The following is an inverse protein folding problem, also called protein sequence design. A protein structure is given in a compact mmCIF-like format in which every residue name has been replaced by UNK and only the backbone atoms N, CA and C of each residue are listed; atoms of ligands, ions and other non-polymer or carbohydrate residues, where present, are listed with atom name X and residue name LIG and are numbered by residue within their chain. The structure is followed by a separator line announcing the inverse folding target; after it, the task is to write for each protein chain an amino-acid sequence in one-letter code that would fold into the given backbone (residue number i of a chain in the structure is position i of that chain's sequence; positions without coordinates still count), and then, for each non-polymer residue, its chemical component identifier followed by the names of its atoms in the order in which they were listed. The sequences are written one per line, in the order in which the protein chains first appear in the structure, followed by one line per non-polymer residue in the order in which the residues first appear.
data_IF_406116721669
#
_entry.id   IF_406116721669
#
_cell.length_a   1.000
_cell.length_b   1.000
_cell.length_c   1.000
_cell.angle_alpha   90.00
_cell.angle_beta   90.00
_cell.angle_gamma   90.00
#
_symmetry.space_group_name_H-M   'P 1'
#
loop_
_entity.id
_entity.type
_entity.pdbx_description
1 polymer ?
#
# COMPACT_ATOMS: atom_id res chain seq x y z
N UNK A 1 21.74 15.66 -18.01
CA UNK A 1 20.93 15.69 -18.58
C UNK A 1 19.68 15.92 -18.01
N UNK A 2 18.90 17.36 -17.88
CA UNK A 2 17.50 17.07 -17.40
C UNK A 2 16.19 16.55 -17.75
N UNK A 3 15.31 16.13 -17.01
CA UNK A 3 14.69 15.15 -17.70
C UNK A 3 13.52 16.15 -18.15
N UNK A 4 13.22 16.12 -19.93
CA UNK A 4 11.99 17.27 -20.24
C UNK A 4 10.67 16.42 -19.81
N UNK A 5 9.76 17.68 -19.77
CA UNK A 5 8.29 16.97 -19.21
C UNK A 5 7.80 16.33 -20.00
N UNK A 6 7.98 16.37 -21.26
CA UNK A 6 6.97 15.53 -22.32
C UNK A 6 7.84 13.65 -21.97
N UNK A 7 9.15 13.13 -21.59
CA UNK A 7 9.91 12.27 -21.28
C UNK A 7 9.42 11.32 -19.94
N UNK A 8 8.89 12.91 -19.15
CA UNK A 8 8.54 12.46 -17.84
C UNK A 8 6.67 11.80 -17.89
N UNK A 9 6.11 12.48 -19.03
CA UNK A 9 4.95 12.04 -19.17
C UNK A 9 4.41 10.59 -19.46
N UNK A 10 5.79 10.57 -20.81
CA UNK A 10 5.78 9.27 -21.44
C UNK A 10 6.08 7.78 -20.54
N UNK A 11 7.09 8.00 -19.77
CA UNK A 11 7.43 7.15 -18.59
C UNK A 11 6.64 7.06 -17.80
N UNK A 12 5.50 7.95 -17.25
CA UNK A 12 4.34 7.82 -16.33
C UNK A 12 3.50 7.00 -16.49
N UNK A 13 2.90 7.20 -18.26
CA UNK A 13 1.80 6.34 -18.84
C UNK A 13 2.58 5.12 -19.19
N UNK A 14 3.30 4.76 -19.96
CA UNK A 14 4.08 3.49 -19.83
C UNK A 14 4.07 2.09 -18.37
N UNK A 15 4.38 3.09 -17.21
CA UNK A 15 4.35 2.54 -16.20
C UNK A 15 2.86 2.24 -15.91
N UNK A 16 1.89 3.11 -15.83
CA UNK A 16 0.62 3.17 -15.96
C UNK A 16 0.14 1.82 -16.59
N UNK A 17 0.26 1.72 -17.65
CA UNK A 17 -0.18 0.35 -18.50
C UNK A 17 0.83 -0.92 -17.90
N UNK A 18 1.91 -0.71 -17.88
CA UNK A 18 2.46 -2.22 -17.79
C UNK A 18 1.79 -2.61 -15.96
N UNK A 19 1.09 -1.56 -15.30
CA UNK A 19 0.05 -1.64 -14.14
C UNK A 19 -1.19 -2.49 -14.28
N UNK A 20 -1.55 -1.89 -15.61
CA UNK A 20 -3.02 -2.49 -15.79
C UNK A 20 -2.86 -3.82 -15.99
N UNK A 21 -3.74 -4.54 -15.27
CA UNK A 21 -4.01 -6.13 -15.34
C UNK A 21 -3.27 -7.11 -14.26
N UNK A 22 -2.28 -6.25 -13.40
CA UNK A 22 -1.95 -6.96 -12.27
C UNK A 22 -2.49 -5.75 -11.06
N UNK A 23 -3.37 -5.34 -11.24
CA UNK A 23 -4.08 -4.63 -9.91
C UNK A 23 -5.40 -5.75 -9.21
N UNK A 24 -5.88 -5.47 -8.13
CA UNK A 24 -7.01 -5.91 -7.87
C UNK A 24 -7.04 -4.55 -6.91
N UNK A 25 -9.12 -5.01 -6.94
CA UNK A 25 -9.54 -3.65 -5.75
C UNK A 25 -9.20 -4.45 -4.76
N UNK A 26 -8.81 -3.39 -3.86
CA UNK A 26 -8.77 -3.13 -2.16
C UNK A 26 -9.43 -1.95 -1.48
N UNK A 27 -10.32 -1.96 -0.40
CA UNK A 27 -10.80 -1.20 -0.10
C UNK A 27 -9.51 -0.54 1.29
N UNK A 28 -9.77 0.89 1.05
CA UNK A 28 -9.37 1.62 2.27
C UNK A 28 -10.27 2.34 2.88
N UNK A 29 -9.96 1.66 4.35
CA UNK A 29 -11.33 2.36 5.63
C UNK A 29 -10.41 3.60 6.48
N UNK A 30 -11.15 5.12 6.11
CA UNK A 30 -11.00 5.98 6.30
C UNK A 30 -11.66 6.17 7.90
N UNK A 31 -11.07 6.78 8.55
CA UNK A 31 -12.21 6.93 10.01
C UNK A 31 -12.42 8.83 9.96
N UNK A 32 -13.39 9.37 10.11
CA UNK A 32 -13.75 10.88 10.26
C UNK A 32 -14.69 10.80 11.05
N UNK A 33 -13.88 11.37 12.53
CA UNK A 33 -14.32 11.76 13.44
C UNK A 33 -15.22 10.27 13.97
N UNK A 34 -16.54 10.34 14.17
CA UNK A 34 -16.80 8.67 14.41
C UNK A 34 -17.29 8.03 13.36
N UNK A 35 -17.48 8.49 12.12
CA UNK A 35 -18.02 7.24 11.12
C UNK A 35 -16.35 6.92 10.40
N UNK A 36 -16.88 5.96 9.69
CA UNK A 36 -16.17 5.07 8.64
C UNK A 36 -16.38 5.60 7.24
N UNK A 37 -15.41 5.55 6.39
CA UNK A 37 -15.63 5.99 5.35
C UNK A 37 -14.79 4.90 4.24
N UNK A 38 -15.21 4.70 3.24
CA UNK A 38 -15.06 3.14 2.53
C UNK A 38 -14.17 3.83 1.18
N UNK A 39 -13.06 3.41 0.51
CA UNK A 39 -12.63 3.72 -0.55
C UNK A 39 -12.16 2.64 -1.34
N UNK A 40 -12.64 2.52 -2.75
CA UNK A 40 -12.11 0.99 -3.27
C UNK A 40 -10.83 1.89 -4.33
N UNK A 41 -9.81 1.22 -4.22
CA UNK A 41 -8.64 1.69 -4.85
C UNK A 41 -8.25 0.67 -5.59
N UNK A 42 -7.58 0.78 -6.66
CA UNK A 42 -6.80 -0.20 -7.75
C UNK A 42 -5.45 -0.39 -7.29
N UNK A 43 -4.83 -1.32 -6.38
CA UNK A 43 -3.54 -1.83 -5.88
C UNK A 43 -2.95 -3.25 -6.87
N UNK A 44 -1.32 -3.29 -6.64
CA UNK A 44 -0.71 -4.31 -7.21
C UNK A 44 -0.40 -4.37 -5.23
N UNK A 45 -0.53 -5.85 -4.54
CA UNK A 45 -1.05 -6.33 -3.57
C UNK A 45 0.23 -7.14 -3.57
N UNK A 46 1.32 -7.84 -2.83
CA UNK A 46 1.87 -9.09 -2.79
C UNK A 46 2.25 -8.93 -1.40
N UNK A 47 2.31 -10.93 -1.00
CA UNK A 47 2.87 -10.94 0.18
C UNK A 47 4.64 -11.06 0.37
N UNK A 48 5.17 -10.38 0.95
CA UNK A 48 6.24 -10.56 1.24
C UNK A 48 7.30 -12.33 1.49
N UNK A 49 7.81 -12.76 1.38
CA UNK A 49 8.04 -14.02 1.20
C UNK A 49 8.88 -13.87 2.87
N UNK A 50 8.40 -14.03 4.13
CA UNK A 50 8.93 -14.36 5.46
C UNK A 50 10.49 -14.37 5.26
N UNK A 51 11.37 -13.71 5.29
CA UNK A 51 12.52 -13.69 5.57
C UNK A 51 12.67 -14.35 6.99
N UNK A 52 13.87 -15.11 6.93
CA UNK A 52 14.10 -15.83 8.27
C UNK A 52 14.26 -15.12 9.91
N UNK A 53 13.21 -15.83 10.42
CA UNK A 53 12.86 -15.05 11.97
C UNK A 53 14.25 -14.68 12.70
N UNK A 54 14.71 -13.73 12.74
CA UNK A 54 15.80 -13.72 12.90
C UNK A 54 15.63 -13.85 14.88
N UNK A 55 16.90 -15.16 15.22
CA UNK A 55 16.70 -14.97 16.30
C UNK A 55 17.61 -13.61 16.74
N UNK A 56 16.91 -13.24 17.75
CA UNK A 56 17.14 -12.26 18.87
C UNK A 56 18.25 -12.27 19.43
N UNK A 57 19.34 -11.20 19.41
CA UNK A 57 20.97 -11.47 20.22
C UNK A 57 20.27 -10.94 21.43
N UNK A 58 21.02 -11.62 22.46
CA UNK A 58 21.07 -11.44 24.39
C UNK A 58 21.21 -10.00 24.78
N UNK A 59 21.44 -9.28 23.91
CA UNK A 59 21.51 -7.47 23.86
C UNK A 59 20.18 -6.86 23.64
N UNK A 60 18.77 -7.38 23.46
CA UNK A 60 17.76 -6.52 24.13
C UNK A 60 17.07 -5.53 22.83
N UNK A 61 17.45 -5.50 21.69
CA UNK A 61 17.17 -4.97 20.77
C UNK A 61 15.52 -5.10 20.10
N UNK A 62 15.17 -3.93 19.56
CA UNK A 62 13.53 -4.42 19.94
C UNK A 62 13.67 -5.36 18.28
N UNK A 63 12.45 -5.95 18.01
CA UNK A 63 12.25 -6.66 16.51
C UNK A 63 11.72 -5.64 15.99
N UNK A 64 12.67 -5.83 14.51
CA UNK A 64 12.13 -5.16 13.50
C UNK A 64 10.59 -5.25 13.15
N UNK A 65 9.81 -4.58 12.79
CA UNK A 65 8.35 -4.06 12.74
C UNK A 65 8.32 -5.39 11.56
N UNK A 66 8.06 -6.40 11.51
CA UNK A 66 7.59 -7.37 10.47
C UNK A 66 6.64 -6.92 9.02
N UNK A 67 6.69 -7.23 8.34
CA UNK A 67 6.15 -6.58 6.90
C UNK A 67 5.69 -7.47 6.30
N UNK A 68 4.31 -7.95 6.27
CA UNK A 68 3.72 -9.52 5.90
C UNK A 68 3.65 -9.50 4.10
N UNK A 69 3.65 -7.87 3.64
CA UNK A 69 3.12 -7.86 2.74
C UNK A 69 3.00 -6.24 2.14
N UNK A 70 3.32 -6.31 0.72
CA UNK A 70 3.58 -4.63 0.25
C UNK A 70 2.73 -4.49 -0.84
N UNK A 71 2.22 -3.07 -0.66
CA UNK A 71 0.98 -2.64 -1.72
C UNK A 71 1.65 -1.67 -2.41
N UNK A 72 1.46 -1.75 -3.80
CA UNK A 72 1.36 -0.47 -4.62
C UNK A 72 0.63 -0.14 -4.71
N UNK A 73 0.32 1.40 -4.38
CA UNK A 73 -0.64 2.02 -4.84
C UNK A 73 -0.70 3.16 -5.77
N UNK A 74 -1.21 4.45 -6.78
CA UNK A 74 -1.11 4.89 -7.64
C UNK A 74 -0.66 6.48 -7.03
N UNK A 75 0.04 6.72 -7.57
CA UNK A 75 0.26 8.17 -6.93
C UNK A 75 -0.50 9.34 -7.12
N UNK A 76 -0.73 10.03 -5.63
CA UNK A 76 -1.89 10.76 -5.79
C UNK A 76 -3.08 10.57 -4.67
N UNK A 77 -2.77 8.89 -4.52
CA UNK A 77 -4.06 8.37 -3.29
C UNK A 77 -3.43 9.08 -1.89
N UNK A 78 -4.41 9.41 -1.27
CA UNK A 78 -4.52 10.24 -0.01
C UNK A 78 -4.58 8.47 1.01
N UNK A 79 -3.37 8.90 2.18
CA UNK A 79 -4.00 7.52 3.17
C UNK A 79 -3.91 7.91 4.42
N UNK A 80 -3.91 9.91 4.39
CA UNK A 80 -4.33 10.72 5.72
C UNK A 80 -5.27 10.07 6.22
N UNK A 81 -5.27 9.64 7.22
CA UNK A 81 -6.89 9.17 8.08
C UNK A 81 -7.49 7.69 7.58
N UNK A 82 -6.29 6.97 7.11
CA UNK A 82 -6.75 5.78 7.10
C UNK A 82 -6.40 5.21 7.89
N UNK A 83 -7.25 3.69 8.75
CA UNK A 83 -7.10 3.57 9.75
C UNK A 83 -6.48 1.74 9.36
N UNK A 84 -7.23 1.32 8.52
CA UNK A 84 -6.55 0.03 7.55
C UNK A 84 -7.01 -0.11 6.35
N UNK A 85 -6.22 -1.64 5.68
CA UNK A 85 -6.65 -2.35 4.47
C UNK A 85 -7.72 -3.03 4.75
N UNK A 86 -8.54 -3.27 3.80
CA UNK A 86 -9.49 -4.30 3.37
C UNK A 86 -9.02 -5.17 2.47
N UNK A 87 -8.71 -6.06 2.57
CA UNK A 87 -8.67 -7.03 1.30
C UNK A 87 -10.06 -7.71 0.76
N UNK A 88 -11.03 -6.69 0.12
CA UNK A 88 -12.23 -6.65 -0.52
C UNK A 88 -12.22 -6.05 -1.76
N UNK A 89 -13.38 -6.37 -2.80
CA UNK A 89 -13.67 -5.72 -4.01
C UNK A 89 -15.19 -4.39 -3.91
N UNK A 90 -15.39 -4.39 -2.24
CA UNK A 90 -16.76 -4.25 -2.38
C UNK A 90 -16.42 -3.16 -0.77
N UNK A 91 -16.88 -1.65 -1.57
CA UNK A 91 -16.82 -0.86 -0.50
C UNK A 91 -17.96 -0.54 0.53
N UNK A 92 -18.00 -1.83 1.56
CA UNK A 92 -19.67 -1.97 2.31
C UNK A 92 -19.06 -2.01 3.90
N UNK A 93 -19.69 -1.95 4.85
CA UNK A 93 -18.96 -2.67 6.10
C UNK A 93 -19.29 -4.02 6.55
N UNK A 94 -19.80 -4.70 5.57
CA UNK A 94 -20.38 -5.82 5.90
C UNK A 94 -19.03 -6.47 5.09
N UNK A 95 -18.80 -6.57 3.83
CA UNK A 95 -17.34 -7.17 3.37
C UNK A 95 -16.02 -6.41 3.57
N UNK A 96 -15.88 -5.24 4.43
CA UNK A 96 -14.86 -5.14 5.11
C UNK A 96 -14.64 -5.90 6.54
N UNK A 97 -16.06 -6.07 7.11
CA UNK A 97 -15.94 -6.97 8.45
C UNK A 97 -15.30 -8.28 8.16
N UNK A 98 -15.53 -8.83 7.01
CA UNK A 98 -15.53 -10.05 6.65
C UNK A 98 -14.23 -10.36 5.85
N UNK A 99 -13.34 -9.38 5.37
CA UNK A 99 -12.47 -9.49 4.78
C UNK A 99 -10.81 -9.16 5.69
N UNK A 100 -9.81 -10.05 5.08
CA UNK A 100 -8.54 -9.89 5.69
C UNK A 100 -7.88 -8.06 5.91
N UNK A 101 -7.37 -8.02 6.78
CA UNK A 101 -7.17 -6.22 7.24
C UNK A 101 -6.06 -6.01 7.58
N UNK A 102 -5.24 -5.34 7.18
CA UNK A 102 -3.88 -5.26 6.78
C UNK A 102 -3.55 -3.42 7.46
N UNK A 103 -3.13 -3.44 8.55
CA UNK A 103 -2.61 -2.12 9.11
C UNK A 103 -1.13 -1.51 8.37
N UNK A 104 -1.29 -0.23 8.40
CA UNK A 104 -0.03 0.02 7.37
C UNK A 104 0.67 0.92 8.55
N UNK A 105 1.70 -0.11 8.02
CA UNK A 105 3.27 0.48 9.13
C UNK A 105 3.57 1.95 7.89
N UNK A 106 4.21 1.59 6.84
CA UNK A 106 4.83 2.81 6.48
C UNK A 106 4.32 3.15 4.81
N UNK A 107 4.33 4.38 4.43
CA UNK A 107 3.72 4.88 2.97
C UNK A 107 5.21 5.93 2.82
N UNK A 108 5.93 5.18 1.41
CA UNK A 108 7.23 5.63 0.74
C UNK A 108 6.70 5.58 -0.46
N UNK A 109 6.82 7.04 -0.98
CA UNK A 109 6.87 7.50 -2.32
C UNK A 109 7.98 6.52 -3.45
N UNK A 110 8.05 5.73 -4.29
CA UNK A 110 8.60 4.73 -5.07
C UNK A 110 8.89 4.56 -6.97
N UNK A 111 9.85 4.92 -7.19
CA UNK A 111 9.87 5.00 -8.99
C UNK A 111 10.76 6.51 -8.97
N UNK A 112 10.43 6.90 -10.65
CA UNK A 112 10.74 7.85 -11.23
C UNK A 112 10.30 9.26 -11.07
N UNK A 113 10.51 10.68 -11.12
CA UNK A 113 10.79 11.11 -10.90
C UNK A 113 9.81 12.56 -11.53
N UNK A 114 9.61 13.69 -10.22
CA UNK A 114 10.39 13.98 -9.22
C UNK A 114 9.08 13.50 -7.96
N UNK A 115 9.09 12.85 -7.07
CA UNK A 115 8.50 12.42 -5.82
C UNK A 115 7.69 11.08 -5.99
N UNK A 116 8.53 10.27 -6.77
CA UNK A 116 7.84 8.93 -7.25
C UNK A 116 7.29 8.43 -8.31
N UNK A 117 6.31 7.31 -8.77
CA UNK A 117 5.23 7.02 -9.74
C UNK A 117 4.76 6.60 -9.04
N UNK A 118 4.53 5.81 -7.87
CA UNK A 118 3.56 5.29 -6.83
C UNK A 118 4.14 5.35 -5.75
N UNK A 119 3.20 4.72 -4.38
CA UNK A 119 3.09 4.98 -3.48
C UNK A 119 3.71 3.41 -3.12
N UNK A 120 4.32 2.69 -2.01
CA UNK A 120 4.46 1.70 -1.74
C UNK A 120 4.40 1.51 -0.04
N UNK A 121 3.62 0.82 0.09
CA UNK A 121 3.09 0.71 1.53
C UNK A 121 3.25 -0.64 2.18
N UNK A 122 4.06 -0.63 3.65
CA UNK A 122 4.50 -1.53 4.25
C UNK A 122 3.23 -1.99 4.85
N UNK A 123 2.94 -3.08 4.82
CA UNK A 123 1.51 -3.80 5.57
C UNK A 123 1.73 -4.95 6.27
N UNK A 124 1.09 -4.73 7.50
CA UNK A 124 0.98 -6.28 8.56
C UNK A 124 -0.14 -6.79 8.41
N UNK A 125 -0.59 -7.77 8.74
CA UNK A 125 -2.04 -8.34 9.15
C UNK A 125 -2.12 -8.58 9.94
N UNK A 126 -3.50 -7.53 10.36
CA UNK A 126 -4.05 -7.58 11.69
C UNK A 126 -4.93 -8.73 12.25
N UNK A 127 -4.96 -9.35 12.90
CA UNK A 127 -5.16 -10.99 13.73
C UNK A 127 -6.66 -10.51 14.48
#
# INVERSE_FOLDING_TARGET
MPLDDRKAQRILQLINRSFAGRQRPVVVVYRTGVAYSYSLLQVIMRAEQNREPQILSATGQPLPQSTDTWLLAPLGTNFTGAVYIADTATANASAVAASAKYEIIEVLPVGLVPGGSHLRLQLRRMR
#
